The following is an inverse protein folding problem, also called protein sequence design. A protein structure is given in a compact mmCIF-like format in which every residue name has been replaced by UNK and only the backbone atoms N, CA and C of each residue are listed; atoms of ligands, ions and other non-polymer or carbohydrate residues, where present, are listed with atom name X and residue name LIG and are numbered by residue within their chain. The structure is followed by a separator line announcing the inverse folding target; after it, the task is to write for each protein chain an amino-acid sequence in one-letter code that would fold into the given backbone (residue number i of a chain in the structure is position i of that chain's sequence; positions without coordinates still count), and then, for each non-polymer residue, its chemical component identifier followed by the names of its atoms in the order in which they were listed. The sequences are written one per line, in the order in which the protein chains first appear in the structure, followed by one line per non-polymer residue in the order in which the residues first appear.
data_IF_361383090415
#
_entry.id   IF_361383090415
#
_cell.length_a   1.000
_cell.length_b   1.000
_cell.length_c   1.000
_cell.angle_alpha   90.00
_cell.angle_beta   90.00
_cell.angle_gamma   90.00
#
_symmetry.space_group_name_H-M   'P 1'
#
loop_
_entity.id
_entity.type
_entity.pdbx_description
1 polymer ?
#
# COMPACT_ATOMS: atom_id res chain seq x y z
N UNK A 1 15.86 81.81 -2.28
CA UNK A 1 16.05 82.04 -0.72
C UNK A 1 14.35 82.25 -0.65
N UNK A 2 13.52 81.30 0.51
CA UNK A 2 13.61 79.68 -0.08
C UNK A 2 11.46 79.09 0.24
N UNK A 3 11.77 78.43 -0.04
CA UNK A 3 11.97 76.94 0.54
C UNK A 3 11.04 76.05 -0.46
N UNK A 4 11.71 74.88 -1.08
CA UNK A 4 11.99 74.06 -1.31
C UNK A 4 10.58 72.98 -0.47
N UNK A 5 9.93 72.36 -1.45
CA UNK A 5 10.88 70.59 -1.15
C UNK A 5 9.68 70.33 -3.03
N UNK A 6 10.60 69.32 -3.55
CA UNK A 6 10.73 68.30 -4.29
C UNK A 6 11.08 67.46 -3.44
N UNK A 7 11.23 65.77 -3.62
CA UNK A 7 9.80 64.90 -4.40
C UNK A 7 9.63 64.02 -3.06
N UNK A 8 8.41 62.72 -3.12
CA UNK A 8 8.74 61.61 -2.87
C UNK A 8 7.59 60.86 -2.97
N UNK A 9 7.79 59.93 -3.76
CA UNK A 9 7.25 58.75 -4.22
C UNK A 9 5.85 58.12 -3.08
N UNK A 10 4.43 57.87 -3.55
CA UNK A 10 4.01 56.60 -3.36
C UNK A 10 3.13 57.01 -4.47
N UNK A 11 2.71 55.70 -5.07
CA UNK A 11 3.04 54.43 -5.44
C UNK A 11 1.39 54.08 -6.25
N UNK A 12 2.09 54.03 -7.62
CA UNK A 12 0.91 52.95 -8.06
C UNK A 12 0.58 51.93 -7.98
N UNK A 13 -0.25 51.88 -7.25
CA UNK A 13 -1.15 50.53 -7.01
C UNK A 13 -2.18 49.86 -7.69
N UNK A 14 -1.53 49.64 -9.05
CA UNK A 14 -2.11 48.86 -9.89
C UNK A 14 -2.29 47.13 -9.57
N UNK A 15 -3.32 46.87 -9.10
CA UNK A 15 -3.53 45.60 -8.24
C UNK A 15 -3.81 44.75 -9.91
N UNK A 16 -2.85 44.38 -10.54
CA UNK A 16 -2.49 43.75 -11.70
C UNK A 16 -2.74 41.97 -11.24
N UNK A 17 -3.65 41.45 -10.73
CA UNK A 17 -3.99 40.08 -11.23
C UNK A 17 -3.19 39.44 -12.17
N UNK A 18 -1.92 39.79 -12.26
CA UNK A 18 -1.59 38.49 -13.34
C UNK A 18 -0.92 37.33 -12.84
N UNK A 19 -2.12 36.39 -12.78
CA UNK A 19 -1.50 35.10 -12.71
C UNK A 19 -0.41 35.06 -13.81
N UNK A 20 0.43 34.52 -14.08
CA UNK A 20 1.63 34.45 -14.25
C UNK A 20 1.80 33.06 -13.76
N UNK A 21 1.05 32.46 -15.25
CA UNK A 21 1.81 31.14 -15.35
C UNK A 21 3.61 31.10 -15.67
N UNK A 22 4.54 31.14 -14.42
CA UNK A 22 5.45 31.27 -14.97
C UNK A 22 5.69 29.36 -15.42
N UNK A 23 6.03 29.27 -16.16
CA UNK A 23 7.03 28.23 -16.14
C UNK A 23 8.07 28.11 -15.10
N UNK A 24 7.62 28.06 -13.69
CA UNK A 24 8.62 27.19 -13.01
C UNK A 24 8.03 26.29 -13.53
N UNK A 25 9.61 25.50 -13.67
CA UNK A 25 10.16 23.73 -13.03
C UNK A 25 9.11 23.69 -12.67
N UNK A 26 7.77 23.04 -12.46
CA UNK A 26 7.45 22.84 -11.45
C UNK A 26 7.95 21.62 -10.80
N UNK A 27 8.79 22.08 -9.52
CA UNK A 27 9.48 21.00 -8.22
C UNK A 27 8.90 19.56 -8.93
N UNK A 28 9.23 18.74 -9.25
CA UNK A 28 8.62 17.31 -9.36
C UNK A 28 7.90 17.69 -8.27
N UNK A 29 6.79 16.24 -8.61
CA UNK A 29 5.36 16.78 -7.46
C UNK A 29 5.75 15.98 -6.35
N UNK A 30 5.93 16.68 -5.29
CA UNK A 30 5.76 16.28 -3.99
C UNK A 30 5.05 15.28 -3.84
N UNK A 31 6.21 13.67 -3.77
CA UNK A 31 5.73 12.79 -3.31
C UNK A 31 5.04 12.48 -1.96
N UNK A 32 5.44 13.93 -1.23
CA UNK A 32 5.15 13.05 0.59
C UNK A 32 3.54 13.51 0.58
N UNK A 33 3.00 14.56 0.12
CA UNK A 33 1.59 14.48 -0.07
C UNK A 33 0.51 13.35 -0.29
N UNK A 34 0.77 12.74 -0.58
CA UNK A 34 0.04 11.40 -0.94
C UNK A 34 0.53 9.73 -0.64
N UNK A 35 -0.76 8.68 -0.63
CA UNK A 35 -0.36 7.70 -0.22
C UNK A 35 -0.13 6.90 -2.07
N UNK A 36 -0.06 5.81 -2.50
CA UNK A 36 0.41 5.57 -3.97
C UNK A 36 1.33 4.27 -3.91
N UNK A 37 1.15 3.97 -5.06
CA UNK A 37 2.62 2.48 -5.43
C UNK A 37 3.63 3.15 -6.39
N UNK A 38 4.75 2.59 -5.41
CA UNK A 38 5.95 3.36 -6.58
C UNK A 38 6.58 2.26 -6.82
N UNK A 39 7.60 2.58 -7.76
CA UNK A 39 8.31 1.13 -8.66
C UNK A 39 9.81 1.60 -8.68
N UNK A 40 10.53 0.57 -8.10
CA UNK A 40 12.11 0.96 -8.33
C UNK A 40 12.35 -0.15 -9.82
N UNK A 41 13.10 -0.02 -10.49
CA UNK A 41 14.22 -0.93 -11.16
C UNK A 41 15.45 -1.00 -11.10
N UNK A 42 16.37 -0.42 -10.08
CA UNK A 42 17.80 -0.41 -9.72
C UNK A 42 17.51 -0.60 -8.42
N UNK A 43 17.22 -1.72 -7.76
CA UNK A 43 17.03 -2.29 -6.31
C UNK A 43 16.83 -0.79 -5.41
N UNK A 44 16.05 -0.32 -5.44
CA UNK A 44 15.47 0.99 -4.19
C UNK A 44 16.56 2.20 -4.65
N UNK A 45 17.32 1.89 -5.73
CA UNK A 45 18.36 3.31 -5.72
C UNK A 45 17.36 4.99 -6.79
N UNK A 46 16.83 4.23 -7.23
CA UNK A 46 15.51 5.39 -7.39
C UNK A 46 13.71 4.87 -7.56
N UNK A 47 13.17 5.95 -7.50
CA UNK A 47 11.42 5.79 -7.44
C UNK A 47 10.95 6.05 -8.36
N UNK A 48 9.84 5.79 -8.65
CA UNK A 48 9.24 6.60 -9.85
C UNK A 48 7.18 5.88 -9.36
N UNK A 49 6.92 7.35 -9.20
CA UNK A 49 5.26 7.10 -8.87
C UNK A 49 3.99 5.66 -9.84
N UNK A 50 3.72 5.00 -9.90
CA UNK A 50 3.25 4.11 -10.87
C UNK A 50 1.51 4.84 -11.11
N UNK A 51 1.19 5.69 -10.47
CA UNK A 51 -0.57 5.99 -10.52
C UNK A 51 -0.62 7.40 -10.47
N UNK A 52 0.03 7.84 -11.10
CA UNK A 52 -0.23 9.91 -11.02
C UNK A 52 -1.39 10.33 -11.17
N UNK A 53 -1.89 9.92 -12.32
CA UNK A 53 -3.43 10.52 -12.66
C UNK A 53 -4.20 9.65 -11.81
N UNK A 54 -3.82 9.20 -10.91
CA UNK A 54 -5.39 8.36 -9.85
C UNK A 54 -4.94 8.81 -8.31
N UNK A 55 -5.86 9.67 -7.58
CA UNK A 55 -5.96 10.10 -6.36
C UNK A 55 -5.97 8.39 -5.34
N UNK A 56 -4.80 7.97 -4.97
CA UNK A 56 -5.05 6.91 -4.26
C UNK A 56 -4.32 7.10 -3.29
N UNK A 57 -5.10 7.11 -1.82
CA UNK A 57 -4.80 7.61 -0.88
C UNK A 57 -4.24 6.22 -0.12
N UNK A 58 -4.59 4.73 -0.03
CA UNK A 58 -4.02 3.94 0.38
C UNK A 58 -3.64 2.56 -0.91
N UNK A 59 -2.26 2.50 -1.45
CA UNK A 59 -1.83 1.55 -1.66
C UNK A 59 -1.65 0.35 -0.88
N UNK A 60 -3.28 -0.63 -0.58
CA UNK A 60 -2.86 -1.91 0.41
C UNK A 60 -2.27 -3.08 -0.19
N UNK A 61 -3.00 -3.65 -1.67
CA UNK A 61 -2.03 -4.52 -2.15
C UNK A 61 -1.69 -4.41 -3.45
N UNK A 62 -0.37 -5.10 -4.13
CA UNK A 62 -0.49 -4.86 -5.66
C UNK A 62 -0.34 -6.44 -5.94
N UNK A 63 -0.34 -7.05 -7.47
CA UNK A 63 0.12 -7.95 -7.81
C UNK A 63 0.64 -7.81 -9.04
N UNK A 64 1.28 -8.36 -9.51
CA UNK A 64 1.88 -8.27 -10.91
C UNK A 64 1.90 -8.99 -11.22
N UNK A 65 1.15 -9.83 -12.80
CA UNK A 65 0.95 -10.94 -13.64
C UNK A 65 2.12 -11.97 -13.30
N UNK A 66 1.79 -13.49 -13.23
CA UNK A 66 3.18 -13.87 -13.40
C UNK A 66 3.71 -14.34 -14.82
N UNK A 67 2.88 -13.97 -15.51
CA UNK A 67 3.04 -14.23 -17.25
C UNK A 67 3.33 -12.98 -17.72
N UNK A 68 3.28 -11.86 -17.66
CA UNK A 68 3.36 -10.88 -17.77
C UNK A 68 3.22 -9.10 -16.98
N UNK A 69 4.69 -8.57 -17.18
CA UNK A 69 5.15 -7.89 -15.87
C UNK A 69 3.81 -6.71 -16.13
N UNK A 70 3.26 -6.36 -17.32
CA UNK A 70 2.87 -4.86 -17.79
C UNK A 70 0.87 -5.25 -17.57
N UNK A 71 0.89 -6.22 -16.66
CA UNK A 71 -0.55 -6.70 -16.41
C UNK A 71 -0.48 -6.56 -14.46
N UNK A 72 -0.88 -5.50 -14.11
CA UNK A 72 -1.21 -5.12 -12.95
C UNK A 72 -2.59 -5.06 -12.25
N UNK A 73 -2.97 -5.72 -10.73
CA UNK A 73 -3.92 -5.51 -10.02
C UNK A 73 -3.59 -4.29 -8.85
N UNK A 74 -4.27 -3.42 -8.36
CA UNK A 74 -3.84 -2.33 -7.55
C UNK A 74 -5.13 -2.33 -6.65
N UNK A 75 -4.82 -3.40 -5.07
CA UNK A 75 -6.00 -3.02 -4.38
C UNK A 75 -5.37 -1.39 -3.15
N UNK A 76 -6.66 -0.98 -3.09
CA UNK A 76 -6.88 0.27 -2.85
C UNK A 76 -7.97 0.07 -1.37
N UNK A 77 -8.06 1.56 -1.04
CA UNK A 77 -9.09 2.01 0.16
C UNK A 77 -10.19 1.81 -0.25
N UNK A 78 -10.41 2.38 -1.75
CA UNK A 78 -11.62 2.49 -2.43
C UNK A 78 -12.28 1.80 -3.69
N UNK A 79 -11.55 0.29 -3.97
CA UNK A 79 -11.48 -0.45 -4.41
C UNK A 79 -10.61 -1.50 -5.12
N UNK A 80 -10.70 -1.88 -6.41
CA UNK A 80 -9.39 -2.51 -7.07
C UNK A 80 -9.09 -1.68 -8.28
N UNK A 81 -8.26 -1.52 -9.09
CA UNK A 81 -7.71 -0.95 -10.75
C UNK A 81 -7.21 -1.96 -10.91
N UNK A 82 -6.35 -1.96 -12.07
CA UNK A 82 -5.99 -2.85 -12.96
C UNK A 82 -4.99 -1.82 -14.14
N UNK A 83 -3.72 -2.57 -14.26
CA UNK A 83 -3.13 -1.60 -15.62
C UNK A 83 -2.60 -2.91 -16.47
N UNK A 84 -2.98 -2.70 -17.62
CA UNK A 84 -1.91 -3.62 -18.73
C UNK A 84 -0.93 -2.58 -19.62
N UNK A 85 -0.27 -1.59 -19.12
CA UNK A 85 0.75 -0.77 -19.21
C UNK A 85 1.93 -0.64 -18.52
N UNK A 86 2.11 -1.46 -17.40
CA UNK A 86 2.91 -2.01 -16.20
C UNK A 86 3.30 -0.56 -15.42
N UNK A 87 1.66 0.07 -15.01
CA UNK A 87 1.00 0.96 -14.11
C UNK A 87 1.49 2.67 -14.80
N UNK A 88 1.38 2.52 -15.67
CA UNK A 88 1.16 4.00 -16.89
C UNK A 88 0.04 4.89 -16.83
N UNK A 89 -1.00 3.97 -16.71
CA UNK A 89 -2.76 4.03 -17.04
C UNK A 89 -3.26 3.15 -15.95
N UNK A 90 -4.40 3.45 -15.66
CA UNK A 90 -4.82 2.59 -14.74
C UNK A 90 -6.85 2.65 -14.57
N UNK A 91 -7.61 1.14 -15.00
CA UNK A 91 -8.99 1.15 -15.01
C UNK A 91 -9.83 0.55 -13.62
N UNK A 92 -10.54 1.54 -13.18
CA UNK A 92 -11.13 0.69 -11.57
C UNK A 92 -11.86 -0.16 -12.24
N UNK A 93 -11.50 -1.54 -11.48
CA UNK A 93 -12.02 -2.62 -11.61
C UNK A 93 -13.36 -3.32 -10.72
N UNK A 94 -14.08 -4.05 -11.10
CA UNK A 94 -15.20 -4.44 -9.94
C UNK A 94 -15.95 -3.82 -9.63
N UNK A 95 -16.21 -2.59 -10.04
CA UNK A 95 -16.69 -1.42 -9.59
C UNK A 95 -18.63 -1.84 -8.98
N UNK A 96 -19.34 -3.13 -9.45
CA UNK A 96 -20.41 -3.36 -9.39
C UNK A 96 -20.43 -4.19 -8.09
N UNK A 97 -19.55 -5.05 -7.78
CA UNK A 97 -19.32 -6.12 -6.46
C UNK A 97 -18.31 -5.31 -5.43
N UNK A 98 -17.40 -4.70 -5.55
CA UNK A 98 -16.18 -4.67 -4.62
C UNK A 98 -16.49 -2.80 -4.26
N UNK A 99 -17.05 -2.51 -3.64
CA UNK A 99 -17.02 -0.90 -2.71
C UNK A 99 -16.26 -0.63 -1.46
N UNK A 100 -15.19 0.03 -1.32
CA UNK A 100 -14.41 -0.20 0.06
C UNK A 100 -13.40 -0.17 -0.24
N UNK A 101 -12.33 -1.05 0.86
CA UNK A 101 -11.03 -1.63 0.68
C UNK A 101 -11.13 -2.97 0.48
N UNK A 102 -9.62 -3.21 -0.77
CA UNK A 102 -9.54 -3.96 -1.14
C UNK A 102 -8.21 -4.23 -0.08
N UNK A 103 -7.66 -5.48 0.69
CA UNK A 103 -6.92 -5.70 1.63
C UNK A 103 -5.79 -6.71 1.21
N UNK A 104 -6.12 -7.55 0.04
CA UNK A 104 -5.37 -8.43 -0.56
C UNK A 104 -5.50 -8.97 -2.13
N UNK A 105 -4.75 -8.69 -2.68
CA UNK A 105 -4.94 -9.30 -4.34
C UNK A 105 -4.11 -10.12 -4.77
N UNK A 106 -4.62 -11.07 -5.61
CA UNK A 106 -3.47 -12.15 -6.44
C UNK A 106 -3.62 -12.65 -7.81
N UNK A 107 -2.69 -13.04 -8.37
CA UNK A 107 -3.30 -13.92 -9.74
C UNK A 107 -3.27 -15.50 -9.97
N UNK A 108 -3.82 -16.16 -10.41
CA UNK A 108 -3.69 -17.28 -10.41
C UNK A 108 -2.65 -17.38 -11.88
N UNK A 109 -1.99 -18.87 -11.94
CA UNK A 109 -0.54 -19.20 -12.51
C UNK A 109 -1.18 -19.21 -14.09
N UNK A 110 -2.58 -18.36 -14.36
CA UNK A 110 -2.79 -17.80 -15.80
C UNK A 110 -2.73 -16.08 -15.83
N UNK A 111 -2.42 -15.30 -15.03
CA UNK A 111 -2.46 -14.46 -15.12
C UNK A 111 -3.48 -13.31 -15.36
N UNK A 112 -4.30 -14.25 -15.74
CA UNK A 112 -5.90 -13.43 -16.05
C UNK A 112 -7.28 -13.63 -14.77
N UNK A 113 -6.95 -14.21 -14.13
CA UNK A 113 -7.59 -14.71 -13.24
C UNK A 113 -7.21 -14.20 -11.85
N UNK A 114 -7.76 -13.75 -11.25
CA UNK A 114 -7.79 -12.93 -9.82
C UNK A 114 -8.75 -12.78 -8.69
N UNK A 115 -8.18 -13.04 -7.78
CA UNK A 115 -8.64 -12.94 -6.37
C UNK A 115 -8.50 -11.59 -5.94
N UNK A 116 -9.43 -11.14 -5.20
CA UNK A 116 -8.96 -9.38 -4.33
C UNK A 116 -10.01 -10.29 -2.96
N UNK A 117 -9.54 -9.57 -1.58
CA UNK A 117 -10.11 -9.65 -0.17
C UNK A 117 -10.64 -8.64 -0.20
N UNK A 118 -11.96 -8.20 0.03
CA UNK A 118 -12.23 -6.35 0.26
C UNK A 118 -12.87 -7.15 2.05
N UNK A 119 -13.24 -5.57 2.32
CA UNK A 119 -13.50 -5.36 3.66
C UNK A 119 -14.67 -6.98 4.34
N UNK A 120 -15.34 -7.25 3.52
CA UNK A 120 -16.69 -8.09 3.85
C UNK A 120 -17.02 -9.44 2.92
N UNK A 121 -16.11 -9.20 1.92
CA UNK A 121 -15.99 -10.36 1.15
C UNK A 121 -14.88 -10.92 -0.08
N UNK A 122 -14.78 -12.11 -0.55
CA UNK A 122 -13.93 -12.19 -1.44
C UNK A 122 -14.42 -12.21 -2.75
N UNK A 123 -13.75 -11.17 -3.67
CA UNK A 123 -14.48 -11.15 -4.93
C UNK A 123 -13.20 -12.37 -6.61
N UNK A 124 -14.05 -12.60 -7.02
CA UNK A 124 -13.05 -13.40 -8.11
C UNK A 124 -13.09 -12.75 -9.64
N UNK A 125 -12.28 -12.29 -10.00
CA UNK A 125 -12.43 -11.61 -11.79
C UNK A 125 -11.66 -13.05 -12.32
N UNK A 126 -12.70 -13.26 -13.70
CA UNK A 126 -12.53 -13.57 -14.49
C UNK A 126 -12.47 -12.91 -16.28
N UNK A 127 -11.09 -12.22 -15.81
CA UNK A 127 -11.06 -11.17 -17.18
C UNK A 127 -12.11 -9.93 -16.73
N UNK A 128 -12.79 -9.29 -17.07
CA UNK A 128 -13.16 -7.89 -16.87
C UNK A 128 -14.56 -8.03 -15.92
N UNK A 129 -14.92 -9.54 -16.32
CA UNK A 129 -15.98 -10.31 -15.00
C UNK A 129 -15.49 -10.32 -13.39
N UNK A 130 -16.53 -10.05 -12.43
CA UNK A 130 -16.47 -9.98 -11.40
C UNK A 130 -17.35 -9.88 -10.31
N UNK A 131 -17.30 -11.21 -9.42
CA UNK A 131 -18.33 -11.89 -8.64
C UNK A 131 -17.85 -12.53 -7.35
N UNK A 132 -18.81 -12.17 -6.25
CA UNK A 132 -18.52 -12.58 -4.92
C UNK A 132 -18.37 -14.01 -4.84
N UNK A 133 -17.51 -15.07 -4.07
CA UNK A 133 -17.59 -16.18 -3.57
C UNK A 133 -17.61 -16.40 -2.05
N UNK A 134 -18.12 -17.40 -1.79
CA UNK A 134 -18.52 -17.99 -0.58
C UNK A 134 -17.30 -18.19 -0.07
N UNK A 135 -17.28 -17.66 1.67
CA UNK A 135 -16.01 -17.95 2.25
C UNK A 135 -16.44 -18.62 4.03
N UNK A 136 -15.23 -19.29 4.22
CA UNK A 136 -14.94 -20.18 5.52
C UNK A 136 -15.30 -18.71 6.20
N UNK A 137 -15.75 -18.95 7.57
CA UNK A 137 -16.24 -18.20 8.43
C UNK A 137 -14.91 -17.94 9.08
N UNK A 138 -14.95 -16.28 9.55
CA UNK A 138 -13.86 -15.41 10.07
C UNK A 138 -12.63 -15.40 8.75
N UNK A 139 -12.80 -15.46 7.83
CA UNK A 139 -11.67 -15.44 6.82
C UNK A 139 -11.44 -13.92 6.28
N UNK A 140 -12.10 -13.13 6.60
CA UNK A 140 -12.41 -11.81 6.12
C UNK A 140 -12.42 -10.82 7.78
N UNK A 141 -11.93 -9.71 7.49
CA UNK A 141 -11.14 -9.22 6.63
C UNK A 141 -9.57 -9.93 6.30
N UNK A 142 -9.48 -10.61 5.05
CA UNK A 142 -8.25 -11.22 4.60
C UNK A 142 -6.64 -10.32 5.35
N UNK A 143 -6.06 -10.81 5.56
CA UNK A 143 -4.43 -10.12 5.30
C UNK A 143 -3.57 -10.54 4.54
N UNK A 144 -3.92 -12.14 4.40
CA UNK A 144 -3.21 -12.18 2.89
C UNK A 144 -4.16 -13.47 1.96
N UNK A 145 -3.88 -12.97 0.74
CA UNK A 145 -3.72 -14.05 -0.87
C UNK A 145 -2.45 -14.26 -1.46
N UNK A 146 -2.11 -15.79 -1.06
CA UNK A 146 -1.25 -16.15 -1.76
C UNK A 146 -1.38 -17.35 -2.77
N UNK A 147 -0.89 -16.80 -3.99
CA UNK A 147 -1.14 -17.88 -4.96
C UNK A 147 0.53 -18.65 -5.02
N UNK A 148 0.61 -20.05 -5.61
CA UNK A 148 2.31 -20.30 -5.62
C UNK A 148 2.28 -20.81 -7.67
N UNK A 149 2.90 -21.86 -7.99
CA UNK A 149 2.96 -22.42 -8.87
C UNK A 149 1.86 -23.14 -9.80
N UNK A 150 1.01 -23.96 -8.63
CA UNK A 150 -0.45 -24.54 -8.40
C UNK A 150 -1.32 -23.94 -9.01
N UNK A 151 -1.97 -24.43 -10.32
CA UNK A 151 -3.09 -23.65 -11.26
C UNK A 151 -4.51 -24.00 -9.95
N UNK A 152 -5.06 -22.94 -10.28
CA UNK A 152 -6.27 -22.74 -8.89
C UNK A 152 -6.00 -22.86 -7.58
N UNK A 153 -4.74 -23.27 -7.27
CA UNK A 153 -4.30 -23.24 -5.97
C UNK A 153 -4.01 -21.89 -5.13
N UNK A 154 -4.40 -21.06 -3.91
CA UNK A 154 -4.55 -20.30 -3.17
C UNK A 154 -4.68 -20.43 -1.74
N UNK A 155 -4.07 -19.63 -0.67
CA UNK A 155 -3.99 -19.72 0.39
C UNK A 155 -4.94 -18.28 0.96
N UNK A 156 -6.02 -18.05 1.76
CA UNK A 156 -6.60 -17.45 2.21
C UNK A 156 -6.10 -17.46 4.06
N UNK A 157 -5.94 -16.48 4.47
CA UNK A 157 -5.14 -15.63 5.77
C UNK A 157 -5.78 -14.85 6.29
N UNK A 158 -6.94 -14.70 6.97
CA UNK A 158 -7.96 -14.13 7.61
C UNK A 158 -7.39 -13.90 9.24
N UNK A 159 -8.74 -13.90 9.80
CA UNK A 159 -9.13 -13.71 11.45
C UNK A 159 -9.04 -14.96 12.04
N UNK A 160 -9.88 -15.87 11.56
CA UNK A 160 -10.68 -17.22 11.46
C UNK A 160 -9.22 -18.64 11.01
N UNK A 161 -8.16 -17.98 10.82
CA UNK A 161 -7.21 -18.80 10.99
C UNK A 161 -6.91 -18.95 8.83
N UNK A 162 -6.20 -19.82 8.47
CA UNK A 162 -5.24 -20.80 7.51
C UNK A 162 -6.00 -21.45 6.45
N UNK A 163 -6.77 -20.87 5.63
CA UNK A 163 -7.26 -21.53 4.25
C UNK A 163 -6.79 -22.15 2.93
N UNK A 164 -6.93 -23.29 2.91
CA UNK A 164 -6.36 -24.14 1.16
C UNK A 164 -7.71 -23.77 0.61
N UNK A 165 -7.67 -23.04 -0.81
CA UNK A 165 -8.49 -23.45 -2.09
C UNK A 165 -7.29 -24.52 -2.99
N UNK A 166 -8.07 -25.41 -3.49
CA UNK A 166 -7.16 -26.13 -4.73
C UNK A 166 -8.24 -25.65 -6.31
N UNK A 167 -8.99 -24.85 -5.81
CA UNK A 167 -10.21 -24.28 -6.96
C UNK A 167 -10.38 -22.87 -7.72
N UNK A 168 -9.52 -22.52 -7.31
CA UNK A 168 -9.67 -20.72 -7.33
C UNK A 168 -10.84 -20.07 -6.77
N UNK A 169 -10.92 -20.72 -5.24
CA UNK A 169 -11.55 -20.17 -4.06
C UNK A 169 -13.14 -20.58 -4.80
N UNK A 170 -13.38 -21.51 -5.32
CA UNK A 170 -15.07 -22.19 -5.24
C UNK A 170 -15.25 -22.71 -4.01
N UNK A 171 -13.97 -23.93 -3.43
CA UNK A 171 -14.32 -24.50 -1.97
C UNK A 171 -13.15 -24.44 -1.47
N UNK A 172 -12.99 -24.29 -0.19
CA UNK A 172 -12.01 -23.84 0.91
C UNK A 172 -11.97 -25.11 1.83
N UNK A 173 -10.47 -25.97 2.59
CA UNK A 173 -10.40 -26.64 3.31
C UNK A 173 -9.56 -25.67 4.56
N UNK A 174 -9.74 -25.93 5.71
CA UNK A 174 -8.81 -24.95 6.83
C UNK A 174 -7.56 -26.31 7.00
N UNK A 175 -6.29 -25.50 6.90
CA UNK A 175 -5.01 -25.68 6.45
C UNK A 175 -4.28 -25.09 7.89
N UNK A 176 -4.68 -24.53 9.09
CA UNK A 176 -4.23 -23.56 10.06
C UNK A 176 -4.30 -24.29 11.73
N UNK A 177 -4.93 -25.61 11.68
CA UNK A 177 -5.42 -26.27 12.77
C UNK A 177 -3.91 -26.99 13.49
N UNK A 178 -3.47 -26.91 12.79
CA UNK A 178 -1.41 -27.51 13.76
C UNK A 178 -1.09 -26.39 13.89
N UNK A 179 -1.09 -24.90 13.54
CA UNK A 179 -0.95 -23.65 13.93
C UNK A 179 -1.45 -23.06 15.32
N UNK A 180 -0.62 -23.17 16.28
CA UNK A 180 -1.23 -23.09 17.83
C UNK A 180 -0.75 -21.49 17.85
N UNK A 181 -1.68 -20.53 17.04
CA UNK A 181 -1.96 -19.07 16.35
C UNK A 181 -3.62 -18.51 16.56
N UNK A 182 -3.63 -17.72 16.94
CA UNK A 182 -5.27 -16.96 16.65
C UNK A 182 -5.32 -16.57 15.35
N UNK A 183 -3.94 -15.84 14.69
CA UNK A 183 -3.93 -16.17 13.15
C UNK A 183 -2.97 -16.18 12.50
N UNK A 184 -2.74 -15.88 11.11
CA UNK A 184 -1.51 -15.87 10.40
C UNK A 184 -1.35 -14.43 10.28
N UNK A 185 -0.43 -14.21 10.40
CA UNK A 185 0.43 -12.90 10.51
C UNK A 185 0.80 -12.22 8.98
N UNK A 186 1.70 -13.40 8.21
CA UNK A 186 2.33 -13.52 7.44
C UNK A 186 2.08 -14.54 6.87
N UNK A 187 2.10 -14.96 5.09
CA UNK A 187 2.17 -16.23 4.89
C UNK A 187 2.68 -16.35 3.54
N UNK A 188 3.54 -17.31 3.09
CA UNK A 188 4.60 -17.43 1.69
C UNK A 188 4.73 -18.37 0.89
N UNK A 189 4.64 -18.60 -0.33
CA UNK A 189 4.72 -19.96 -0.85
C UNK A 189 6.17 -19.48 -2.17
N UNK A 190 7.42 -20.46 -1.48
CA UNK A 190 7.77 -20.20 -2.66
C UNK A 190 7.52 -20.98 -4.46
N UNK A 191 7.38 -20.44 -5.80
CA UNK A 191 6.88 -20.61 -6.85
C UNK A 191 8.13 -22.16 -6.95
N UNK A 192 8.88 -22.59 -6.47
CA UNK A 192 9.51 -23.86 -7.00
C UNK A 192 9.27 -24.96 -6.10
N UNK A 193 8.50 -24.35 -5.31
CA UNK A 193 8.45 -25.58 -4.12
C UNK A 193 6.59 -25.34 -3.11
N UNK A 194 6.25 -25.67 -4.36
CA UNK A 194 4.15 -25.01 -4.08
C UNK A 194 3.76 -25.92 -3.05
N UNK A 195 4.32 -27.32 -2.63
CA UNK A 195 4.16 -27.75 -1.23
C UNK A 195 4.56 -27.31 0.13
N UNK A 196 5.72 -26.49 0.06
CA UNK A 196 6.24 -25.52 1.43
C UNK A 196 5.80 -23.87 1.06
N UNK A 197 4.84 -24.07 2.35
CA UNK A 197 4.16 -23.33 2.95
C UNK A 197 5.09 -22.57 4.45
N UNK A 198 5.15 -21.08 4.27
CA UNK A 198 6.08 -20.60 5.24
C UNK A 198 4.93 -19.53 6.37
N UNK A 199 4.85 -19.55 7.42
CA UNK A 199 3.47 -19.06 8.04
C UNK A 199 4.29 -18.21 9.25
N UNK A 200 3.84 -16.90 9.95
CA UNK A 200 4.49 -16.59 10.49
C UNK A 200 2.86 -16.15 11.46
N UNK A 201 2.71 -16.30 12.68
CA UNK A 201 1.83 -16.76 13.69
C UNK A 201 1.68 -17.07 15.04
N UNK A 202 1.44 -16.09 15.83
CA UNK A 202 1.83 -15.60 17.15
C UNK A 202 3.32 -15.76 17.57
N UNK A 203 3.92 -14.38 16.45
CA UNK A 203 5.30 -14.02 16.27
C UNK A 203 6.36 -15.45 16.67
N UNK A 204 5.46 -16.47 15.72
CA UNK A 204 6.94 -17.51 15.13
C UNK A 204 6.80 -18.17 14.24
N UNK A 205 7.87 -18.67 13.57
CA UNK A 205 8.05 -19.22 12.26
C UNK A 205 7.94 -20.59 12.10
N UNK A 206 6.56 -20.81 11.50
CA UNK A 206 5.94 -22.28 11.13
C UNK A 206 6.03 -22.34 9.34
N UNK A 207 6.64 -23.65 9.19
CA UNK A 207 7.16 -24.39 7.76
C UNK A 207 5.57 -25.36 8.35
N UNK A 208 5.23 -25.80 6.81
CA UNK A 208 4.52 -26.80 6.15
C UNK A 208 5.49 -27.47 4.54
N UNK A 209 5.73 -28.62 4.39
CA UNK A 209 5.85 -29.07 3.47
C UNK A 209 5.20 -30.00 2.92
N UNK A 210 3.89 -29.86 3.28
CA UNK A 210 2.90 -30.69 2.82
C UNK A 210 1.41 -30.10 2.41
N UNK A 211 1.36 -28.76 1.70
CA UNK A 211 0.41 -27.71 1.30
C UNK A 211 -0.22 -27.35 2.61
N UNK A 212 0.29 -27.12 3.61
CA UNK A 212 -0.39 -27.08 4.84
C UNK A 212 -1.29 -28.30 5.96
N UNK A 213 -0.68 -29.48 5.12
CA UNK A 213 -1.38 -30.65 6.41
C UNK A 213 -0.68 -31.04 7.64
N UNK A 214 0.28 -30.55 7.90
CA UNK A 214 1.05 -30.40 8.94
C UNK A 214 2.47 -29.22 8.91
N UNK A 215 2.04 -28.88 10.29
CA UNK A 215 3.61 -27.90 10.26
C UNK A 215 3.87 -28.04 11.44
N UNK A 216 5.05 -27.68 11.46
CA UNK A 216 6.23 -27.83 12.03
C UNK A 216 6.62 -26.70 12.66
N UNK A 217 7.55 -26.22 13.56
CA UNK A 217 7.93 -24.95 14.40
C UNK A 217 9.00 -25.00 13.91
N UNK A 218 10.25 -23.76 13.20
CA UNK A 218 11.45 -23.83 12.92
C UNK A 218 12.00 -22.07 12.96
N UNK A 219 11.93 -21.92 14.84
CA UNK A 219 12.79 -20.70 14.70
C UNK A 219 14.12 -20.62 15.62
N UNK A 220 14.84 -21.58 15.36
CA UNK A 220 16.43 -21.71 15.67
C UNK A 220 16.97 -20.53 15.22
N UNK A 221 17.98 -19.69 15.66
CA UNK A 221 18.62 -18.79 15.31
C UNK A 221 17.85 -16.84 15.38
N UNK A 222 16.60 -17.52 15.32
CA UNK A 222 15.43 -16.09 15.49
C UNK A 222 15.10 -16.05 16.65
N UNK A 223 14.59 -14.74 17.30
CA UNK A 223 14.47 -14.32 18.71
C UNK A 223 12.76 -15.05 18.80
N UNK A 224 12.69 -15.14 20.49
CA UNK A 224 11.63 -15.85 20.79
C UNK A 224 10.10 -15.78 20.38
N UNK A 225 10.08 -13.99 20.33
CA UNK A 225 8.67 -13.38 19.74
C UNK A 225 9.28 -11.91 18.87
N UNK A 226 8.74 -11.26 18.61
CA UNK A 226 8.84 -10.37 17.80
C UNK A 226 9.18 -10.33 16.10
N UNK A 227 8.81 -11.64 15.96
CA UNK A 227 9.18 -12.11 14.13
C UNK A 227 7.68 -10.96 13.51
N UNK A 228 8.44 -10.39 12.58
CA UNK A 228 7.18 -9.20 11.83
C UNK A 228 7.07 -9.88 10.49
N UNK A 229 7.99 -10.05 9.83
CA UNK A 229 8.05 -10.20 8.25
C UNK A 229 8.92 -11.70 7.94
N UNK A 230 8.17 -12.30 6.86
CA UNK A 230 8.91 -13.40 6.30
C UNK A 230 8.56 -13.00 4.28
N UNK A 231 9.93 -13.21 3.87
CA UNK A 231 9.42 -13.51 2.32
C UNK A 231 10.59 -14.92 1.55
N UNK A 232 10.01 -14.85 0.32
CA UNK A 232 11.06 -15.75 -0.02
C UNK A 232 11.89 -15.39 -0.69
N UNK A 233 13.01 -16.19 -0.80
CA UNK A 233 14.21 -15.57 -1.82
C UNK A 233 13.83 -16.25 -3.37
N UNK A 234 13.02 -15.30 -4.82
CA UNK A 234 12.69 -15.97 -5.83
C UNK A 234 14.18 -16.38 -6.38
N UNK A 235 15.06 -16.17 -6.40
CA UNK A 235 16.33 -16.98 -7.24
C UNK A 235 16.64 -18.07 -6.25
N UNK A 236 16.44 -18.44 -4.87
CA UNK A 236 16.87 -19.62 -4.61
C UNK A 236 15.61 -19.81 -3.44
N UNK A 237 14.87 -21.10 -3.90
CA UNK A 237 13.47 -21.48 -2.79
C UNK A 237 13.96 -22.19 -1.28
N UNK A 238 15.56 -22.37 -1.07
CA UNK A 238 16.01 -22.96 0.34
C UNK A 238 16.14 -21.05 0.57
N UNK A 239 16.74 -20.41 0.37
CA UNK A 239 17.01 -19.05 1.04
C UNK A 239 15.49 -18.06 1.28
N UNK A 240 15.41 -18.05 2.40
CA UNK A 240 14.50 -16.88 3.41
C UNK A 240 14.95 -15.78 4.16
N UNK A 241 14.12 -14.83 3.78
CA UNK A 241 14.26 -13.81 4.78
C UNK A 241 13.35 -13.24 5.69
N UNK A 242 13.86 -12.70 6.75
CA UNK A 242 12.96 -12.70 7.83
C UNK A 242 13.30 -10.88 8.57
N UNK A 243 12.81 -10.64 9.25
CA UNK A 243 12.72 -8.97 9.64
C UNK A 243 12.31 -9.50 11.20
N UNK A 244 13.09 -9.06 12.56
CA UNK A 244 12.32 -9.28 13.62
C UNK A 244 13.07 -7.67 14.64
N UNK A 245 12.18 -7.19 15.00
CA UNK A 245 12.72 -5.40 15.53
C UNK A 245 13.38 -5.10 14.79
N UNK A 246 13.50 -4.50 13.48
CA UNK A 246 14.59 -3.93 13.00
C UNK A 246 15.68 -4.89 12.50
N UNK A 247 15.93 -6.22 12.70
CA UNK A 247 17.66 -7.29 12.67
C UNK A 247 16.75 -7.94 11.26
N UNK A 248 17.46 -7.86 10.15
CA UNK A 248 16.92 -8.68 8.77
C UNK A 248 18.01 -9.96 9.61
N UNK A 249 17.52 -11.07 9.25
CA UNK A 249 17.70 -12.54 9.60
C UNK A 249 17.66 -13.66 8.30
N UNK A 250 18.70 -13.81 7.66
CA UNK A 250 18.60 -14.99 6.65
C UNK A 250 18.60 -16.71 7.19
N UNK A 251 17.78 -17.48 6.49
CA UNK A 251 18.09 -19.23 6.13
C UNK A 251 18.51 -19.02 4.48
N UNK A 252 19.65 -20.53 4.43
CA UNK A 252 19.59 -20.77 3.42
C UNK A 252 19.28 -22.83 3.74
N UNK A 253 18.76 -22.80 4.34
CA UNK A 253 17.90 -23.85 4.45
C UNK A 253 16.68 -24.09 4.63
N UNK A 254 15.64 -23.40 4.20
CA UNK A 254 14.02 -23.41 4.32
C UNK A 254 13.62 -23.23 5.81
N UNK A 255 14.40 -22.62 6.56
CA UNK A 255 14.17 -22.11 8.01
C UNK A 255 14.85 -22.84 8.88
N UNK A 256 15.55 -24.28 8.67
CA UNK A 256 15.97 -24.92 9.64
C UNK A 256 16.98 -24.29 10.78
N UNK A 257 17.85 -23.21 10.12
CA UNK A 257 18.76 -22.13 10.53
C UNK A 257 18.85 -20.78 10.02
N UNK A 258 17.97 -19.77 11.20
CA UNK A 258 18.56 -18.35 10.99
C UNK A 258 20.04 -17.70 11.67
N UNK A 259 20.12 -16.89 10.80
CA UNK A 259 21.55 -16.00 11.06
C UNK A 259 21.17 -14.64 10.70
N UNK A 260 21.77 -13.59 11.73
CA UNK A 260 21.18 -12.18 11.28
C UNK A 260 22.40 -11.73 10.37
N UNK A 261 21.42 -10.68 9.72
CA UNK A 261 22.10 -10.36 8.09
C UNK A 261 22.92 -8.95 8.94
N UNK A 262 24.07 -8.26 8.46
CA UNK A 262 24.51 -7.10 9.04
C UNK A 262 24.23 -6.26 10.39
N UNK A 263 23.48 -5.06 10.36
CA UNK A 263 23.25 -4.22 11.21
C UNK A 263 21.88 -4.21 11.77
N UNK A 264 21.33 -4.12 12.30
CA UNK A 264 19.93 -3.73 12.07
C UNK A 264 19.50 -2.11 12.15
N UNK A 265 18.51 -1.57 11.58
CA UNK A 265 18.20 -0.32 11.18
C UNK A 265 17.90 0.52 12.21
N UNK A 266 18.56 2.15 11.79
CA UNK A 266 18.92 2.62 12.53
C UNK A 266 17.43 3.04 13.42
N UNK A 267 17.23 4.00 14.17
CA UNK A 267 16.20 4.55 14.82
C UNK A 267 15.02 3.96 15.35
N UNK A 268 15.13 2.73 16.24
CA UNK A 268 14.28 1.63 16.93
C UNK A 268 13.12 2.81 18.07
N UNK A 269 12.10 2.76 18.24
CA UNK A 269 11.31 1.23 17.27
C UNK A 269 11.08 1.72 15.84
N UNK A 270 11.01 0.05 15.11
CA UNK A 270 10.73 0.24 13.81
C UNK A 270 9.56 -0.75 13.94
N UNK A 271 9.26 -0.60 12.79
CA UNK A 271 8.02 -2.10 12.76
C UNK A 271 8.19 -2.43 11.12
N UNK A 272 8.07 -3.28 11.55
CA UNK A 272 8.81 -4.23 9.29
C UNK A 272 7.50 -4.35 8.71
N UNK A 273 7.09 -4.22 7.66
CA UNK A 273 5.94 -4.39 7.32
C UNK A 273 6.33 -5.24 5.90
N UNK A 274 7.62 -4.80 5.09
CA UNK A 274 8.05 -5.97 4.37
C UNK A 274 9.14 -6.04 4.04
N UNK A 275 9.89 -7.23 3.54
CA UNK A 275 11.29 -6.50 3.26
C UNK A 275 11.24 -8.05 1.93
N UNK A 276 12.26 -6.89 0.75
CA UNK A 276 12.88 -7.52 -0.57
C UNK A 276 14.19 -7.50 -0.62
N UNK A 277 14.72 -8.31 -1.03
CA UNK A 277 16.28 -8.53 -1.67
C UNK A 277 16.77 -9.06 -3.12
N UNK A 278 17.25 -7.82 -4.02
CA UNK A 278 18.00 -7.96 -5.08
C UNK A 278 19.13 -7.92 -5.52
N UNK A 279 19.76 -8.43 -5.79
CA UNK A 279 21.47 -9.01 -5.25
C UNK A 279 21.64 -8.94 -3.43
N UNK A 280 22.86 -8.32 -3.78
CA UNK A 280 22.91 -7.57 -2.36
C UNK A 280 22.44 -6.23 -1.46
N UNK A 281 21.54 -6.11 -2.13
CA UNK A 281 20.55 -4.95 -1.75
C UNK A 281 19.30 -5.07 -0.78
N UNK A 282 19.43 -4.94 -0.07
CA UNK A 282 18.32 -5.06 1.33
C UNK A 282 17.13 -3.81 0.79
N UNK A 283 15.64 -4.18 0.50
CA UNK A 283 15.05 -3.05 1.12
C UNK A 283 13.82 -3.59 2.33
N UNK A 284 13.80 -2.66 3.47
CA UNK A 284 12.49 -2.73 4.31
C UNK A 284 11.81 -1.69 4.15
N UNK A 285 10.25 -2.03 3.92
CA UNK A 285 9.52 -0.93 4.16
C UNK A 285 8.27 -1.23 5.51
N UNK A 286 8.66 -0.30 6.31
CA UNK A 286 8.70 0.07 7.54
C UNK A 286 7.34 1.23 8.03
N UNK A 287 6.57 1.20 9.15
CA UNK A 287 6.07 2.36 9.92
C UNK A 287 6.41 3.72 9.07
N UNK A 288 7.65 3.82 8.95
CA UNK A 288 8.81 4.97 8.91
C UNK A 288 8.86 5.89 7.26
N UNK A 289 8.71 4.43 6.48
CA UNK A 289 9.07 4.35 4.86
C UNK A 289 9.84 3.29 4.49
N UNK A 290 10.94 3.66 3.65
CA UNK A 290 11.65 2.30 2.82
C UNK A 290 12.90 2.51 3.23
N UNK A 291 14.01 1.97 4.29
CA UNK A 291 14.86 1.40 4.35
C UNK A 291 15.58 0.44 3.23
N UNK A 292 16.87 1.68 2.68
CA UNK A 292 17.90 0.31 1.78
C UNK A 292 19.27 -0.04 2.69
N UNK A 293 19.36 -0.88 1.98
CA UNK A 293 20.96 -1.19 2.51
C UNK A 293 21.47 -1.42 0.99
N UNK A 294 22.55 -0.98 0.52
CA UNK A 294 23.35 -1.46 -0.56
C UNK A 294 24.35 -2.33 -0.78
N UNK A 295 24.82 -2.71 0.39
CA UNK A 295 25.80 -3.67 1.17
C UNK A 295 25.76 -4.49 2.04
N UNK A 296 24.24 -5.40 1.48
CA UNK A 296 23.78 -6.68 2.35
C UNK A 296 23.36 -6.38 3.81
N UNK A 297 23.32 -5.77 4.16
CA UNK A 297 22.51 -5.25 5.16
C UNK A 297 23.93 -4.05 6.59
N UNK A 298 24.47 -3.79 6.27
CA UNK A 298 25.78 -3.51 7.15
C UNK A 298 25.39 -2.01 7.19
N UNK A 299 24.64 -1.06 6.45
CA UNK A 299 24.17 0.07 6.60
C UNK A 299 23.07 0.23 5.83
N UNK A 300 22.56 1.16 6.72
CA UNK A 300 20.75 1.34 6.05
C UNK A 300 21.05 2.84 5.67
N UNK A 301 20.12 3.64 4.94
CA UNK A 301 19.59 4.38 4.57
C UNK A 301 17.86 4.51 4.47
N UNK A 302 17.12 5.66 4.82
CA UNK A 302 16.07 5.79 4.37
C UNK A 302 16.19 6.66 3.29
N UNK A 303 15.67 5.57 2.24
CA UNK A 303 15.24 6.19 0.69
C UNK A 303 14.35 7.39 0.93
N UNK A 304 14.58 8.30 0.45
CA UNK A 304 13.95 9.55 0.16
C UNK A 304 13.55 10.16 -1.32
N UNK A 305 14.37 9.26 -2.06
CA UNK A 305 14.44 9.62 -3.94
C UNK A 305 12.77 9.67 -4.40
N UNK A 306 12.16 10.93 -4.08
CA UNK A 306 10.48 10.51 -5.14
C UNK A 306 9.94 9.32 -3.80
N UNK A 307 9.84 9.22 -2.88
CA UNK A 307 9.06 8.72 -1.82
C UNK A 307 8.23 9.66 -0.79
N UNK A 308 7.23 9.08 -0.58
CA UNK A 308 6.55 9.88 0.25
C UNK A 308 7.82 10.09 2.00
N UNK A 309 7.80 11.16 2.79
CA UNK A 309 8.30 11.47 3.72
C UNK A 309 7.17 11.14 4.70
N UNK A 310 7.35 10.46 5.94
CA UNK A 310 6.70 10.44 7.15
C UNK A 310 5.73 9.83 7.25
N UNK A 311 5.32 8.99 5.78
CA UNK A 311 3.94 8.27 5.41
C UNK A 311 4.92 6.47 5.29
N UNK A 312 4.11 5.54 6.50
CA UNK A 312 4.90 4.29 6.36
C UNK A 312 4.94 3.18 5.07
N UNK A 313 5.65 2.84 4.36
CA UNK A 313 5.47 1.89 3.36
C UNK A 313 4.77 0.23 4.14
N UNK A 314 3.91 0.23 3.14
CA UNK A 314 3.03 -1.20 3.57
C UNK A 314 3.19 -2.21 3.07
N UNK A 315 3.84 -2.43 1.88
CA UNK A 315 4.57 -3.73 0.94
C UNK A 315 5.68 -3.11 0.29
N UNK A 316 6.23 -4.51 -0.27
CA UNK A 316 7.13 -4.71 -0.89
C UNK A 316 6.59 -6.15 -1.75
N UNK A 317 6.17 -5.77 -2.91
CA UNK A 317 6.36 -6.77 -4.67
C UNK A 317 7.14 -6.83 -5.17
N UNK A 318 8.08 -7.68 -5.65
CA UNK A 318 8.93 -8.04 -7.36
C UNK A 318 7.92 -8.38 -7.78
N UNK A 319 8.42 -8.14 -9.26
CA UNK A 319 8.22 -8.42 -10.22
C UNK A 319 8.74 -9.95 -10.56
N UNK A 320 7.51 -11.03 -10.70
CA UNK A 320 7.98 -12.41 -10.50
C UNK A 320 8.87 -12.85 -12.61
N UNK A 321 9.05 -12.11 -13.13
CA UNK A 321 9.75 -11.74 -14.66
C UNK A 321 10.47 -10.92 -14.37
N UNK A 322 10.93 -10.22 -13.96
CA UNK A 322 11.95 -8.91 -13.51
C UNK A 322 12.12 -8.65 -12.10
N UNK A 323 13.27 -9.47 -11.54
CA UNK A 323 13.43 -9.49 -10.24
C UNK A 323 14.11 -8.52 -9.94
N UNK A 324 14.84 -7.33 -10.24
CA UNK A 324 14.86 -5.89 -10.37
C UNK A 324 14.31 -5.05 -10.01
N UNK A 325 12.92 -5.18 -10.44
CA UNK A 325 11.90 -4.32 -10.30
C UNK A 325 11.30 -4.95 -8.90
N UNK A 326 10.93 -4.16 -8.39
CA UNK A 326 10.13 -3.40 -7.25
C UNK A 326 9.29 -2.74 -6.79
N UNK A 327 7.72 -2.72 -6.50
CA UNK A 327 7.03 -2.10 -5.67
C UNK A 327 6.44 -1.78 -4.89
N UNK A 328 6.38 -0.73 -4.25
CA UNK A 328 6.41 -0.40 -2.70
C UNK A 328 5.02 0.74 -3.00
N UNK A 329 4.10 0.14 -1.86
CA UNK A 329 2.92 0.86 -1.60
C UNK A 329 2.95 1.68 -0.43
N UNK A 330 2.32 2.64 -0.33
CA UNK A 330 1.86 3.82 0.49
C UNK A 330 0.63 4.34 0.48
N UNK A 331 0.28 4.54 2.04
CA UNK A 331 -0.82 4.48 2.52
C UNK A 331 -1.03 5.86 3.84
N UNK A 332 -1.81 6.48 3.42
CA UNK A 332 -1.76 7.52 4.66
C UNK A 332 -2.53 7.12 6.16
N UNK A 333 -3.77 6.50 5.54
CA UNK A 333 -4.02 5.67 6.70
C UNK A 333 -3.40 4.14 6.81
N UNK A 334 -2.44 3.70 7.63
CA UNK A 334 -1.87 2.54 7.46
C UNK A 334 -3.08 0.81 7.28
N UNK A 335 -2.44 0.25 7.10
CA UNK A 335 -3.55 -1.09 6.64
C UNK A 335 -3.91 -1.84 8.08
N UNK A 336 -2.79 -1.54 8.88
CA UNK A 336 -3.46 -2.33 9.91
C UNK A 336 -4.99 -1.49 10.87
N UNK A 337 -4.40 -0.24 10.18
CA UNK A 337 -6.02 0.27 11.12
C UNK A 337 -6.47 0.29 10.29
N UNK A 338 -7.07 0.39 8.76
CA UNK A 338 -7.81 -0.28 7.85
C UNK A 338 -8.89 -1.53 8.07
N UNK A 339 -7.65 -2.44 8.52
CA UNK A 339 -7.85 -3.99 8.60
C UNK A 339 -8.71 -4.01 9.79
N UNK A 340 -8.29 -2.92 10.98
CA UNK A 340 -9.24 -3.19 12.54
C UNK A 340 -10.51 -2.78 12.11
N UNK A 341 -10.05 -1.59 11.49
CA UNK A 341 -12.26 -0.62 11.11
C UNK A 341 -12.57 -1.80 10.46
N UNK A 342 -12.13 -2.50 9.48
CA UNK A 342 -13.24 -3.75 8.70
C UNK A 342 -13.62 -4.60 9.52
N UNK A 343 -12.32 -4.84 10.57
CA UNK A 343 -12.82 -6.02 11.31
C UNK A 343 -13.90 -5.77 12.77
N UNK A 344 -14.02 -4.55 12.67
CA UNK A 344 -14.80 -3.91 13.90
C UNK A 344 -16.14 -3.60 13.06
N UNK A 345 -16.47 -4.11 11.92
CA UNK A 345 -17.75 -4.49 11.65
C UNK A 345 -18.51 -2.89 11.37
N UNK A 346 -17.89 -1.66 11.55
CA UNK A 346 -18.78 -0.59 11.83
C UNK A 346 -19.03 -0.30 10.56
N UNK A 347 -20.20 0.23 9.99
CA UNK A 347 -20.43 1.43 9.10
C UNK A 347 -19.73 2.54 8.75
N UNK A 348 -19.19 2.60 7.82
CA UNK A 348 -18.78 4.38 7.54
C UNK A 348 -19.58 5.63 8.04
N UNK A 349 -20.75 5.38 8.19
CA UNK A 349 -21.51 6.26 8.31
C UNK A 349 -22.01 5.61 9.92
N UNK A 350 -22.35 4.58 10.62
CA UNK A 350 -22.35 4.51 12.42
C UNK A 350 -20.72 5.00 12.91
N UNK A 351 -20.01 5.51 12.02
CA UNK A 351 -18.89 6.36 12.99
C UNK A 351 -19.14 7.57 12.63
N UNK A 352 -19.78 8.41 11.81
CA UNK A 352 -19.88 10.11 11.92
C UNK A 352 -20.71 10.00 12.99
N UNK A 353 -19.72 10.53 13.97
CA UNK A 353 -20.17 11.63 15.32
C UNK A 353 -21.19 12.99 14.21
N UNK A 354 -22.08 13.12 15.39
CA UNK A 354 -23.22 14.18 15.06
C UNK A 354 -22.29 15.52 15.19
N UNK A 355 -21.13 15.57 15.76
CA UNK A 355 -20.27 16.74 16.12
C UNK A 355 -19.74 16.74 14.44
N UNK A 356 -18.93 15.87 13.68
CA UNK A 356 -18.01 16.24 12.27
C UNK A 356 -19.31 16.11 11.25
N UNK A 357 -20.51 15.61 11.41
CA UNK A 357 -21.17 15.94 10.28
C UNK A 357 -21.70 17.64 10.37
N UNK A 358 -21.98 18.24 11.80
CA UNK A 358 -22.01 19.09 12.49
C UNK A 358 -20.92 20.48 11.80
N UNK A 359 -19.93 19.98 12.06
CA UNK A 359 -18.91 20.81 11.64
C UNK A 359 -18.54 20.54 10.23
N UNK A 360 -18.63 19.88 9.49
CA UNK A 360 -18.42 19.57 8.00
C UNK A 360 -19.47 20.74 7.42
N UNK A 361 -20.78 20.77 7.94
CA UNK A 361 -22.05 21.26 7.06
C UNK A 361 -21.26 22.63 7.61
N UNK A 362 -20.95 22.89 8.80
CA UNK A 362 -20.54 24.65 9.08
C UNK A 362 -19.44 24.83 8.45
N UNK A 363 -18.16 24.37 8.11
CA UNK A 363 -17.49 24.81 6.90
C UNK A 363 -17.89 24.93 5.76
N UNK A 364 -18.82 24.07 5.17
CA UNK A 364 -19.91 24.48 4.40
C UNK A 364 -20.53 25.52 4.05
N UNK A 365 -21.41 25.91 4.78
CA UNK A 365 -22.15 27.11 5.03
C UNK A 365 -21.46 28.45 4.95
N UNK A 366 -20.07 28.26 6.10
CA UNK A 366 -19.42 29.34 5.86
C UNK A 366 -18.48 29.73 4.14
N UNK A 367 -18.32 28.74 4.15
CA UNK A 367 -18.27 28.66 2.04
C UNK A 367 -18.99 29.37 1.71
N UNK A 368 -19.67 28.64 1.54
CA UNK A 368 -21.40 29.66 1.04
C UNK A 368 -21.19 31.13 1.26
N UNK A 369 -21.35 31.62 2.57
CA UNK A 369 -21.68 32.52 2.85
C UNK A 369 -20.38 33.50 2.68
N UNK A 370 -18.70 33.60 2.42
CA UNK A 370 -17.81 34.10 2.39
C UNK A 370 -18.10 33.78 0.89
N UNK A 371 -18.45 32.79 -0.11
CA UNK A 371 -18.26 33.08 -1.74
C UNK A 371 -19.51 33.79 -1.78
N UNK A 372 -20.73 34.24 -1.67
CA UNK A 372 -21.57 35.18 -1.40
C UNK A 372 -21.23 36.62 -1.27
N UNK A 373 -20.76 36.97 -0.19
CA UNK A 373 -20.37 37.85 0.24
C UNK A 373 -19.40 38.85 -0.68
N UNK A 374 -18.30 37.80 -1.37
CA UNK A 374 -17.41 38.41 -2.34
C UNK A 374 -18.24 38.25 -3.58
N UNK A 375 -18.70 38.02 -3.75
CA UNK A 375 -20.02 38.04 -5.20
C UNK A 375 -20.16 39.28 -5.20
N UNK A 376 -21.12 39.96 -3.77
CA UNK A 376 -21.81 40.37 -3.38
C UNK A 376 -20.50 41.92 -3.33
N UNK A 377 -19.45 41.97 -2.87
CA UNK A 377 -18.28 42.93 -2.94
C UNK A 377 -17.92 43.11 -3.83
N UNK A 378 -18.09 42.10 -5.19
CA UNK A 378 -17.67 42.38 -6.55
C UNK A 378 -18.99 43.13 -7.17
N UNK A 379 -20.22 43.15 -7.31
CA UNK A 379 -21.06 43.37 -7.38
C UNK A 379 -21.23 44.95 -6.61
N UNK A 380 -20.72 45.64 -5.83
CA UNK A 380 -21.21 46.85 -5.61
C UNK A 380 -19.78 47.09 -5.99
N UNK A 381 -19.14 47.18 -6.18
CA UNK A 381 -17.61 47.88 -6.43
C UNK A 381 -17.66 48.22 -8.47
N UNK A 382 -18.41 47.09 -9.35
CA UNK A 382 -18.78 46.95 -10.47
C UNK A 382 -20.11 48.18 -11.12
N UNK A 383 -21.10 48.01 -9.82
CA UNK A 383 -22.16 49.05 -9.92
C UNK A 383 -22.32 50.20 -9.58
N UNK A 384 -21.41 51.20 -9.07
CA UNK A 384 -21.41 52.57 -8.75
C UNK A 384 -21.42 53.23 -9.99
N UNK A 385 -23.06 53.38 -10.41
CA UNK A 385 -23.44 54.22 -11.45
C UNK A 385 -22.89 55.76 -10.67
N UNK A 386 -22.57 56.71 -11.67
CA UNK A 386 -21.82 57.93 -11.08
C UNK A 386 -23.51 58.93 -11.10
N UNK A 387 -24.00 59.29 -9.76
CA UNK A 387 -25.25 60.24 -10.37
C UNK A 387 -24.67 61.58 -10.53
N UNK A 388 -25.83 61.72 -11.99
CA UNK A 388 -25.52 63.03 -12.70
C UNK A 388 -26.09 63.92 -11.82
N UNK A 389 -25.43 65.39 -11.69
CA UNK A 389 -25.39 66.24 -11.29
C UNK A 389 -26.80 66.79 -12.23
N UNK A 390 -27.51 67.56 -11.51
CA UNK A 390 -28.79 68.37 -12.09
C UNK A 390 -28.05 69.77 -12.85
N UNK A 391 -28.77 69.88 -13.75
CA UNK A 391 -28.00 71.44 -14.17
C UNK A 391 -28.54 72.63 -13.70
#
# INVERSE_FOLDING_TARGET
MPSHVTPHRVGAGVLLLVVALSRADAPAHDASAWGGLFRTRDAGATWLHVNPASFVSAALAVAVSPVDPHHLLLATDTGVSRSRNGGRDWVIEARDVLVGPGFAVTFDVDGQRALVAGASALFRGDGDRWSPLRLPAGSIPARALVSGSVAGRVYLAGWGGLHRSDDWGASWINVGDGIRAEYAASVVVPPSHPEHVYVLAGGRFWVSIDAGRSWQLRSDGLPASGIEVVAVDPSDANRLWSVATGQVFRTDDQGQRWRPIGASVPDKPVVARAVAVVDDVILMATDRGVHRSADGGQRWELSSDNLPAHVGAGLLVRDPLNPATVYAGFALTSHEELLRRAGEGGSPLGRLDLVDVAGGLAFLALLFIAAGLTVRRVARSHYRVPRAAPR
#
